data_IF_026122093577
#
_entry.id   IF_026122093577
#
_cell.length_a   1.000
_cell.length_b   1.000
_cell.length_c   1.000
_cell.angle_alpha   90.00
_cell.angle_beta   90.00
_cell.angle_gamma   90.00
#
_symmetry.space_group_name_H-M   'P 1'
#
loop_
_entity.id
_entity.type
_entity.pdbx_description
1 polymer ?
#
# COMPACT_ATOMS: atom_id res chain seq x y z
N UNK A 1 -3.05 15.45 13.99
CA UNK A 1 -3.18 14.36 12.39
C UNK A 1 -2.15 13.20 12.43
N UNK A 2 -2.60 12.25 12.36
CA UNK A 2 -1.91 11.34 12.60
C UNK A 2 -0.93 11.32 11.14
N UNK A 3 0.39 11.57 11.91
CA UNK A 3 1.70 11.53 10.98
C UNK A 3 1.19 10.07 10.09
N UNK A 4 1.92 9.79 8.92
CA UNK A 4 1.92 8.81 8.10
C UNK A 4 2.54 7.70 8.65
N UNK A 5 3.69 8.00 9.51
CA UNK A 5 4.37 6.88 9.90
C UNK A 5 3.61 6.53 11.98
N UNK A 6 2.73 6.93 12.38
CA UNK A 6 1.61 6.22 13.19
C UNK A 6 0.63 5.73 12.60
N UNK A 7 0.30 5.75 11.21
CA UNK A 7 -0.54 4.76 10.73
C UNK A 7 0.17 3.36 10.05
N UNK A 8 1.77 3.75 9.69
CA UNK A 8 2.72 3.00 9.57
C UNK A 8 2.80 1.84 10.30
N UNK A 9 3.23 2.59 11.93
CA UNK A 9 3.12 1.62 12.87
C UNK A 9 2.17 0.38 13.40
N UNK A 10 0.72 0.66 12.95
CA UNK A 10 0.32 -0.23 13.17
C UNK A 10 -0.83 -1.38 12.15
N UNK A 11 0.29 -0.91 10.87
CA UNK A 11 -0.04 -1.68 9.64
C UNK A 11 0.71 -3.19 9.98
N UNK A 12 0.59 -4.42 9.36
CA UNK A 12 1.13 -5.90 9.72
C UNK A 12 2.42 -5.59 8.84
N UNK A 13 3.31 -5.89 9.72
CA UNK A 13 4.76 -6.07 8.65
C UNK A 13 5.39 -6.47 7.53
N UNK A 14 5.40 -5.70 6.77
CA UNK A 14 5.31 -6.41 5.14
C UNK A 14 7.41 -6.58 4.90
N UNK A 15 7.96 -7.66 6.25
CA UNK A 15 9.42 -7.92 5.75
C UNK A 15 9.12 -8.70 4.39
N UNK A 16 7.97 -9.55 4.68
CA UNK A 16 7.63 -11.26 4.08
C UNK A 16 7.63 -10.99 2.54
N UNK A 17 7.10 -9.44 2.36
CA UNK A 17 6.71 -9.27 0.99
C UNK A 17 8.00 -8.81 0.19
N UNK A 18 8.21 -9.46 -1.32
CA UNK A 18 9.49 -8.34 -1.80
C UNK A 18 8.99 -7.51 -2.86
N UNK A 19 7.74 -7.51 -3.17
CA UNK A 19 7.85 -6.17 -4.03
C UNK A 19 5.77 -6.57 -4.06
N UNK A 20 4.93 -5.03 -4.12
CA UNK A 20 3.80 -5.42 -4.65
C UNK A 20 3.59 -4.94 -6.50
N UNK A 21 3.45 -5.89 -6.96
CA UNK A 21 2.94 -5.26 -8.39
C UNK A 21 1.08 -4.56 -8.54
N UNK A 22 1.18 -3.69 -9.30
CA UNK A 22 -0.16 -2.98 -9.50
C UNK A 22 -0.22 -3.53 -10.86
N UNK A 23 -1.58 -3.85 -11.30
CA UNK A 23 -2.39 -4.62 -12.20
C UNK A 23 -3.43 -3.88 -12.42
N UNK A 24 -3.67 -3.55 -13.82
CA UNK A 24 -5.37 -2.98 -14.37
C UNK A 24 -5.96 -4.28 -14.64
N UNK A 25 -7.04 -3.89 -14.85
CA UNK A 25 -8.26 -4.98 -15.40
C UNK A 25 -8.06 -5.82 -15.87
N UNK A 26 -6.87 -5.56 -17.48
CA UNK A 26 -6.35 -6.02 -18.20
C UNK A 26 -5.43 -7.26 -17.53
N UNK A 27 -4.98 -6.72 -16.36
CA UNK A 27 -3.73 -7.75 -15.89
C UNK A 27 -2.58 -6.99 -16.22
N UNK A 28 -2.04 -5.86 -16.77
CA UNK A 28 -1.14 -5.17 -17.30
C UNK A 28 -0.29 -4.31 -16.28
N UNK A 29 1.14 -4.47 -15.87
CA UNK A 29 1.46 -4.08 -14.64
C UNK A 29 1.70 -2.27 -14.76
N UNK A 30 0.49 -1.39 -13.83
CA UNK A 30 0.74 -0.05 -13.96
C UNK A 30 2.25 0.25 -13.47
N UNK A 31 2.89 -0.55 -12.30
CA UNK A 31 3.65 -0.09 -11.50
C UNK A 31 4.34 -1.11 -10.70
N UNK A 32 5.05 -1.07 -10.11
CA UNK A 32 5.53 -2.19 -9.10
C UNK A 32 6.23 -0.99 -7.48
N UNK A 33 6.12 -1.47 -6.69
CA UNK A 33 6.62 -1.14 -5.49
C UNK A 33 7.31 -2.10 -4.79
N UNK A 34 8.72 -2.14 -4.85
CA UNK A 34 9.86 -2.90 -4.22
C UNK A 34 9.73 -2.37 -2.74
N UNK A 35 9.94 -3.72 -2.54
CA UNK A 35 10.32 -3.64 -0.97
C UNK A 35 12.25 -2.81 -0.87
N UNK A 36 12.03 -1.79 -0.43
CA UNK A 36 13.49 -1.19 -0.92
C UNK A 36 13.42 -0.33 0.61
N UNK A 37 14.28 0.24 1.08
CA UNK A 37 14.74 1.21 2.13
C UNK A 37 14.34 2.48 1.39
N UNK A 38 13.16 3.19 2.10
CA UNK A 38 12.12 4.04 1.85
C UNK A 38 11.25 4.32 1.24
N UNK A 39 10.82 2.52 0.72
CA UNK A 39 9.86 1.89 -0.13
C UNK A 39 8.83 1.43 1.05
N UNK A 40 9.52 1.19 1.96
CA UNK A 40 8.77 0.31 2.88
C UNK A 40 7.05 0.70 3.27
N UNK A 41 7.28 1.92 3.31
CA UNK A 41 6.19 3.12 3.91
C UNK A 41 4.99 2.54 2.82
N UNK A 42 4.90 3.05 1.53
CA UNK A 42 4.14 2.75 0.94
C UNK A 42 4.16 1.13 0.55
N UNK A 43 4.57 0.41 0.63
CA UNK A 43 4.66 -1.06 0.52
C UNK A 43 3.69 -1.35 1.72
N UNK A 44 3.47 -0.97 2.48
CA UNK A 44 2.79 -1.24 3.75
C UNK A 44 1.54 -1.05 3.82
N UNK A 45 1.15 0.25 3.33
CA UNK A 45 -0.09 0.50 2.69
C UNK A 45 -0.57 -0.24 1.74
N UNK A 46 0.08 -0.39 0.26
CA UNK A 46 -0.59 -1.11 -0.51
C UNK A 46 -1.12 -2.58 -0.10
N UNK A 47 -0.58 -3.01 0.56
CA UNK A 47 -0.57 -4.55 1.15
C UNK A 47 -1.63 -4.77 1.84
N UNK A 48 -1.63 -3.18 3.06
CA UNK A 48 -3.01 -4.09 4.12
C UNK A 48 -4.29 -3.51 2.75
N UNK A 49 -4.22 -2.71 2.26
CA UNK A 49 -5.28 -2.33 1.11
C UNK A 49 -5.86 -3.44 0.12
N UNK A 50 -4.64 -4.01 -0.19
CA UNK A 50 -5.09 -5.52 -1.01
C UNK A 50 -5.54 -6.62 -0.45
N UNK A 51 -5.09 -6.57 0.97
CA UNK A 51 -5.59 -7.58 2.15
C UNK A 51 -6.72 -7.42 2.56
N UNK A 52 -7.33 -5.78 2.80
CA UNK A 52 -8.97 -5.52 3.06
C UNK A 52 -10.06 -5.45 2.26
N UNK A 53 -9.01 -4.83 0.78
CA UNK A 53 -10.14 -5.26 -0.19
C UNK A 53 -10.25 -5.69 -1.46
N UNK A 54 -8.95 -6.42 -1.04
CA UNK A 54 -8.34 -7.41 -2.86
C UNK A 54 -8.52 -6.72 -3.96
N UNK A 55 -8.80 -5.35 -4.02
CA UNK A 55 -8.26 -4.46 -4.82
C UNK A 55 -8.21 -2.87 -4.78
N UNK A 56 -7.78 -2.18 -5.87
CA UNK A 56 -7.22 -0.70 -5.42
C UNK A 56 -8.50 -0.22 -5.51
N UNK A 57 -9.79 -0.30 -5.49
CA UNK A 57 -11.12 0.21 -5.95
C UNK A 57 -11.23 1.53 -5.38
N UNK A 58 -12.23 2.61 -6.06
CA UNK A 58 -11.91 4.01 -4.95
C UNK A 58 -12.14 4.39 -4.09
N UNK A 59 -12.88 3.13 -2.75
CA UNK A 59 -12.80 3.20 -1.56
C UNK A 59 -11.53 3.17 -1.42
N UNK A 60 -10.51 2.00 -1.40
CA UNK A 60 -9.28 1.78 -1.20
C UNK A 60 -8.10 2.91 -1.67
N UNK A 61 -8.65 3.38 -2.33
CA UNK A 61 -7.82 4.73 -2.88
C UNK A 61 -8.23 5.58 -2.30
N UNK A 62 -9.29 5.90 -1.75
CA UNK A 62 -9.73 6.78 -0.68
C UNK A 62 -8.78 6.45 0.57
N UNK A 63 -9.10 5.64 1.40
CA UNK A 63 -8.31 5.10 2.20
C UNK A 63 -7.15 5.28 2.38
N UNK A 64 -6.17 4.52 1.08
CA UNK A 64 -4.66 4.98 1.13
C UNK A 64 -4.65 6.13 1.10
N UNK A 65 -5.09 7.16 0.46
CA UNK A 65 -4.90 8.86 0.63
C UNK A 65 -5.03 9.31 2.06
N UNK A 66 -6.17 8.80 2.50
CA UNK A 66 -6.78 9.25 4.08
C UNK A 66 -5.31 8.48 4.74
N UNK A 67 -4.61 7.28 4.26
CA UNK A 67 -3.86 6.62 5.57
C UNK A 67 -2.32 7.55 4.95
N UNK A 68 -2.11 7.73 3.95
CA UNK A 68 -1.13 8.17 3.24
C UNK A 68 -1.03 10.15 3.85
N UNK A 69 -2.33 10.61 3.74
CA UNK A 69 -1.72 11.97 4.47
C UNK A 69 -0.98 12.93 5.25
N UNK A 70 0.11 12.98 4.72
CA UNK A 70 1.10 13.77 5.54
C UNK A 70 1.29 15.05 6.12
#
# INVERSE_FOLDING_TARGET
>A
MPQFSENLKKLPGVSHVAAIRLLDASGEELGVIENKPGSQGSLAVYNHLAQTYGAITPEAARKGLEMFAE
#
